data_IF_678598811079
#
_entry.id   IF_678598811079
#
_cell.length_a   1.000
_cell.length_b   1.000
_cell.length_c   1.000
_cell.angle_alpha   90.00
_cell.angle_beta   90.00
_cell.angle_gamma   90.00
#
_symmetry.space_group_name_H-M   'P 1'
#
loop_
_entity.id
_entity.type
_entity.pdbx_description
1 polymer ?
#
# COMPACT_ATOMS: atom_id res chain seq x y z
N UNK A 1 -6.49 8.30 14.97
CA UNK A 1 -5.27 7.68 14.92
C UNK A 1 -5.13 7.43 13.38
N UNK A 2 -4.08 7.71 12.68
CA UNK A 2 -3.80 7.42 10.97
C UNK A 2 -3.32 6.27 11.06
N UNK A 3 -3.22 5.43 9.93
CA UNK A 3 -3.50 4.10 10.06
C UNK A 3 -1.34 3.95 9.34
N UNK A 4 -0.92 3.39 9.46
CA UNK A 4 0.85 2.76 9.49
C UNK A 4 0.62 3.44 7.44
N UNK A 5 0.02 2.65 6.67
CA UNK A 5 -0.39 3.00 5.64
C UNK A 5 -0.63 4.52 4.63
N UNK A 6 -0.72 5.43 6.01
CA UNK A 6 -0.85 6.69 5.38
C UNK A 6 0.21 7.20 5.84
N UNK A 7 1.11 6.96 7.01
CA UNK A 7 2.27 7.37 7.99
C UNK A 7 3.72 7.14 6.97
N UNK A 8 3.62 6.18 5.87
CA UNK A 8 4.94 6.37 5.30
C UNK A 8 5.42 7.08 4.70
N UNK A 9 6.52 7.68 4.09
CA UNK A 9 7.02 8.69 3.71
C UNK A 9 6.82 8.12 1.74
N UNK A 10 6.56 9.06 1.17
CA UNK A 10 6.52 9.23 -0.19
C UNK A 10 8.15 8.36 -0.74
N UNK A 11 7.86 6.86 -1.28
CA UNK A 11 8.59 6.34 -2.09
C UNK A 11 9.18 6.83 -3.59
N UNK A 12 7.86 7.62 -4.08
CA UNK A 12 8.22 7.62 -5.36
C UNK A 12 10.17 7.81 -5.71
N UNK A 13 10.22 7.80 -7.11
CA UNK A 13 11.89 7.18 -7.07
C UNK A 13 12.86 7.05 -6.40
N UNK A 14 12.62 6.08 -5.25
CA UNK A 14 13.10 5.25 -4.46
C UNK A 14 13.37 4.12 -5.36
N UNK A 15 14.83 3.74 -5.22
CA UNK A 15 15.10 2.42 -5.78
C UNK A 15 14.23 1.10 -4.52
N UNK A 16 14.16 0.18 -5.54
CA UNK A 16 13.66 -0.76 -4.56
C UNK A 16 14.43 -0.88 -2.87
N UNK A 17 15.36 -1.27 -2.82
CA UNK A 17 16.11 -1.77 -1.66
C UNK A 17 15.85 -0.22 -0.35
N UNK A 18 15.90 0.81 -0.72
CA UNK A 18 15.90 1.70 -0.41
C UNK A 18 14.18 2.11 0.20
N UNK A 19 13.37 1.75 -0.95
CA UNK A 19 11.84 1.61 -0.59
C UNK A 19 11.20 0.33 0.51
N UNK A 20 12.08 -0.91 0.66
CA UNK A 20 12.05 -2.11 1.18
C UNK A 20 12.63 -2.11 2.76
N UNK A 21 13.89 -0.71 3.27
CA UNK A 21 14.47 -0.51 3.92
C UNK A 21 13.18 0.28 5.12
N UNK A 22 12.38 1.11 4.17
CA UNK A 22 11.48 1.98 4.82
C UNK A 22 10.66 1.86 5.23
N UNK A 23 9.93 0.29 4.31
CA UNK A 23 9.01 -0.31 4.91
C UNK A 23 9.16 -1.24 6.22
N UNK A 24 10.77 -1.26 6.31
CA UNK A 24 10.88 -2.43 7.31
C UNK A 24 10.93 -1.37 8.47
N UNK A 25 11.76 -0.39 8.52
CA UNK A 25 11.55 0.81 9.52
C UNK A 25 9.90 1.16 10.31
N UNK A 26 9.55 0.81 9.08
CA UNK A 26 7.93 1.12 9.71
C UNK A 26 7.10 0.40 10.36
N UNK A 27 7.49 -0.72 10.72
CA UNK A 27 7.08 -2.14 10.98
C UNK A 27 6.12 -3.01 10.44
N UNK A 28 6.02 -2.88 9.00
CA UNK A 28 5.71 -3.53 7.99
C UNK A 28 6.67 -4.99 7.93
N UNK A 29 6.09 -6.15 7.82
CA UNK A 29 6.95 -7.38 8.03
C UNK A 29 6.42 -8.24 6.49
N UNK A 30 7.44 -8.80 6.10
CA UNK A 30 7.12 -9.46 4.77
C UNK A 30 6.14 -10.51 4.93
N UNK A 31 5.26 -10.72 3.68
CA UNK A 31 3.65 -11.68 4.38
C UNK A 31 4.03 -12.58 3.20
N UNK A 32 4.13 -12.42 2.05
CA UNK A 32 3.91 -13.15 0.80
C UNK A 32 4.98 -12.40 -0.36
N UNK A 33 5.11 -13.66 -1.39
CA UNK A 33 5.34 -13.14 -2.65
C UNK A 33 4.30 -13.91 -4.09
N UNK A 34 3.75 -13.53 -4.65
CA UNK A 34 2.54 -14.06 -5.54
C UNK A 34 3.53 -14.74 -6.88
N UNK A 35 2.71 -15.78 -7.39
CA UNK A 35 3.88 -16.49 -8.83
C UNK A 35 3.88 -15.44 -9.74
N UNK A 36 2.80 -14.08 -9.69
CA UNK A 36 3.03 -12.58 -10.51
C UNK A 36 3.84 -12.05 -10.28
N UNK A 37 4.61 -11.80 -9.57
CA UNK A 37 5.48 -10.82 -8.32
C UNK A 37 5.06 -9.89 -7.48
N UNK A 38 4.26 -10.12 -7.21
CA UNK A 38 3.51 -9.07 -6.32
C UNK A 38 4.50 -9.64 -4.48
N UNK A 39 4.85 -8.46 -4.30
CA UNK A 39 5.46 -9.08 -2.80
C UNK A 39 4.60 -7.96 -1.86
N UNK A 40 3.92 -8.62 -0.64
CA UNK A 40 3.18 -7.76 -0.01
C UNK A 40 4.04 -7.72 1.12
N UNK A 41 3.55 -7.13 2.35
CA UNK A 41 3.76 -6.56 3.72
C UNK A 41 2.97 -6.66 4.45
N UNK A 42 3.16 -6.64 5.70
CA UNK A 42 1.24 -6.70 6.73
C UNK A 42 1.87 -5.73 7.87
N UNK A 43 1.28 -4.73 8.45
CA UNK A 43 2.24 -4.26 9.37
C UNK A 43 0.16 -4.78 10.50
N UNK A 44 0.89 -4.55 11.99
CA UNK A 44 0.18 -5.13 13.03
C UNK A 44 -0.96 -4.47 13.04
N UNK A 45 -1.50 -3.01 12.71
CA UNK A 45 -2.87 -2.61 12.35
C UNK A 45 -3.77 -3.17 11.38
N UNK A 46 -2.73 -3.77 10.48
CA UNK A 46 -3.84 -4.69 9.23
C UNK A 46 -3.43 -3.72 7.77
N UNK A 47 -2.79 -2.78 8.55
CA UNK A 47 -2.52 -2.37 6.96
C UNK A 47 -1.80 -2.73 6.36
N UNK A 48 -1.37 -2.63 4.61
CA UNK A 48 -0.93 -3.62 4.00
C UNK A 48 -0.37 -2.57 2.53
N UNK A 49 1.09 -2.94 2.04
CA UNK A 49 1.93 -2.83 1.57
C UNK A 49 2.05 -3.54 -0.09
N UNK A 50 1.65 -3.41 -1.24
CA UNK A 50 1.63 -4.09 -2.15
C UNK A 50 2.64 -3.33 -2.75
N UNK A 51 4.28 -4.25 -3.82
CA UNK A 51 5.37 -3.52 -4.58
C UNK A 51 4.92 -5.00 -5.56
N UNK A 52 4.12 -4.23 -6.88
CA UNK A 52 4.32 -4.87 -7.97
C UNK A 52 5.55 -5.62 -8.65
N UNK A 53 5.53 -6.13 -9.64
CA UNK A 53 6.66 -6.23 -10.73
C UNK A 53 6.96 -5.06 -11.11
N UNK A 54 6.08 -3.94 -11.61
CA UNK A 54 6.44 -2.45 -12.31
C UNK A 54 6.77 -2.08 -11.67
N UNK A 55 6.98 -1.70 -10.38
CA UNK A 55 7.69 -0.69 -9.10
C UNK A 55 6.42 -0.41 -8.66
N UNK A 56 5.24 -0.47 -8.94
CA UNK A 56 4.17 0.48 -8.17
C UNK A 56 3.79 -0.49 -7.10
N UNK A 57 3.69 1.01 -6.00
CA UNK A 57 3.39 0.09 -4.58
C UNK A 57 2.27 1.39 -4.23
N UNK A 58 0.97 -0.08 -4.34
CA UNK A 58 -0.03 0.27 -3.67
C UNK A 58 -0.16 -0.02 -2.05
N UNK A 59 -0.91 1.10 -1.52
CA UNK A 59 -0.95 1.45 -0.18
C UNK A 59 -2.19 0.89 0.42
N UNK A 60 -2.78 0.11 1.23
CA UNK A 60 -4.55 0.46 1.72
C UNK A 60 -4.45 -0.40 3.67
N UNK A 61 -5.28 0.16 3.69
CA UNK A 61 -5.19 0.43 5.27
C UNK A 61 -5.76 -1.24 5.53
N UNK A 62 -6.41 -1.00 7.04
CA UNK A 62 -7.09 -2.35 7.93
C UNK A 62 -8.12 -2.89 7.08
N UNK A 63 -8.88 -3.96 7.01
CA UNK A 63 -10.11 -4.37 6.45
C UNK A 63 -11.05 -3.96 7.06
N UNK A 64 -12.03 -2.86 6.67
CA UNK A 64 -13.28 -2.57 7.47
C UNK A 64 -14.57 -2.87 6.92
N UNK A 65 -15.62 -3.24 7.45
CA UNK A 65 -16.86 -3.09 6.80
C UNK A 65 -17.46 -1.90 6.41
N UNK A 66 -18.28 -2.34 5.40
CA UNK A 66 -19.45 -1.17 4.96
C UNK A 66 -20.84 -1.20 5.84
N UNK A 67 -21.53 -0.52 5.30
CA UNK A 67 -22.87 -0.92 6.10
C UNK A 67 -23.86 -2.11 5.47
N UNK A 68 -23.31 -2.42 4.73
CA UNK A 68 -24.14 -3.77 3.94
C UNK A 68 -23.32 -4.83 4.45
N UNK A 69 -22.62 -4.85 5.32
CA UNK A 69 -21.66 -5.80 5.65
C UNK A 69 -20.50 -6.62 4.68
N UNK A 70 -20.45 -5.91 3.91
CA UNK A 70 -18.85 -6.19 2.98
C UNK A 70 -18.09 -5.44 3.65
N UNK A 71 -16.29 -5.88 3.81
CA UNK A 71 -15.35 -6.08 4.00
C UNK A 71 -14.89 -5.16 2.70
N UNK A 72 -13.89 -3.80 2.92
CA UNK A 72 -13.02 -3.30 2.13
C UNK A 72 -11.61 -2.81 2.82
N UNK A 73 -11.16 -2.45 2.27
CA UNK A 73 -9.47 -1.62 2.91
C UNK A 73 -10.04 -0.33 1.27
N UNK A 74 -9.22 0.63 2.43
CA UNK A 74 -9.14 1.93 1.61
C UNK A 74 -7.88 2.16 1.43
N UNK A 75 -7.90 2.65 0.12
CA UNK A 75 -6.25 2.91 -0.66
C UNK A 75 -5.76 4.14 -0.21
N UNK A 76 -4.15 4.76 -0.03
CA UNK A 76 -3.59 5.87 0.02
C UNK A 76 -3.00 5.83 -0.94
N UNK A 77 -2.60 7.28 -1.29
CA UNK A 77 -1.68 8.26 -2.14
C UNK A 77 -0.63 8.34 -1.55
N UNK A 78 0.91 8.06 -2.20
CA UNK A 78 2.08 8.38 -1.32
C UNK A 78 1.94 9.35 -0.81
N UNK A 79 1.28 10.32 -0.40
CA UNK A 79 1.36 11.12 0.74
C UNK A 79 0.56 11.39 2.00
N UNK A 80 -0.29 9.51 1.67
CA UNK A 80 -1.18 9.15 2.70
C UNK A 80 -2.77 9.86 2.74
N UNK A 81 -3.16 10.80 1.81
CA UNK A 81 -4.65 10.91 1.27
C UNK A 81 -5.09 9.81 0.54
N UNK A 82 -6.48 9.69 1.68
CA UNK A 82 -7.27 8.32 0.52
C UNK A 82 -7.90 8.68 -0.28
N UNK A 83 -7.38 7.88 -1.14
CA UNK A 83 -7.82 7.72 -2.51
C UNK A 83 -9.44 7.29 -2.62
N UNK A 84 -10.15 8.21 -2.92
CA UNK A 84 -11.67 8.33 -2.83
C UNK A 84 -12.09 6.80 -4.24
N UNK A 85 -12.69 5.61 -4.12
CA UNK A 85 -13.14 5.25 -4.84
C UNK A 85 -14.31 5.45 -5.58
N UNK A 86 -14.06 6.74 -6.96
CA UNK A 86 -15.10 7.02 -7.84
C UNK A 86 -15.53 5.78 -9.11
N UNK A 87 -16.49 4.82 -8.92
CA UNK A 87 -16.93 4.39 -10.04
C UNK A 87 -16.43 4.18 -11.14
N UNK A 88 -15.60 3.87 -12.26
CA UNK A 88 -15.93 3.94 -13.29
C UNK A 88 -13.97 4.92 -13.69
N UNK A 89 -13.83 5.02 -12.76
CA UNK A 89 -12.39 5.84 -12.83
C UNK A 89 -11.32 5.06 -12.26
N UNK A 90 -10.14 5.00 -12.52
CA UNK A 90 -8.79 4.09 -12.46
C UNK A 90 -8.66 4.32 -10.72
N UNK A 91 -8.92 4.42 -10.14
CA UNK A 91 -8.78 4.36 -8.23
C UNK A 91 -7.96 3.31 -8.09
N UNK A 92 -7.68 2.41 -8.35
CA UNK A 92 -6.94 0.96 -8.33
C UNK A 92 -5.17 1.84 -8.39
N UNK A 93 -4.90 2.72 -8.95
CA UNK A 93 -3.27 3.14 -9.24
C UNK A 93 -2.92 4.06 -7.38
N UNK A 94 -2.08 3.85 -7.22
CA UNK A 94 -1.95 4.66 -6.15
C UNK A 94 -0.45 6.19 -6.36
N UNK A 95 -0.47 6.03 -8.12
CA UNK A 95 0.93 6.88 -8.27
C UNK A 95 2.06 6.67 -8.03
N UNK A 96 2.17 6.28 -6.80
CA UNK A 96 4.19 5.92 -6.54
C UNK A 96 4.61 4.41 -7.04
N UNK A 97 5.38 4.63 -7.78
CA UNK A 97 6.43 3.90 -8.46
C UNK A 97 8.48 4.09 -8.32
N UNK A 98 8.52 2.65 -7.50
CA UNK A 98 9.90 2.36 -7.04
C UNK A 98 10.83 2.60 -8.88
N UNK A 99 12.19 2.98 -8.58
CA UNK A 99 13.10 2.32 -9.24
C UNK A 99 13.58 0.57 -8.83
N UNK A 100 13.62 -0.74 -10.25
CA UNK A 100 13.45 -1.64 -9.66
C UNK A 100 15.17 -1.86 -9.86
#
# INVERSE_FOLDING_TARGET
>A
MNVASQQLPDLTAKTKSEALKTIADSDFVFKTKTEGGYETFEHPDGSLIHIRPTGEIVRTGPKIKNDRGKSYRRRYDQFGNQIQFIPGSNTHSTGENIIL
#
